data_IF_453896151347
#
_entry.id   IF_453896151347
#
_cell.length_a   1.000
_cell.length_b   1.000
_cell.length_c   1.000
_cell.angle_alpha   90.00
_cell.angle_beta   90.00
_cell.angle_gamma   90.00
#
_symmetry.space_group_name_H-M   'P 1'
#
loop_
_entity.id
_entity.type
_entity.pdbx_description
1 polymer ?
#
# COMPACT_ATOMS: atom_id res chain seq x y z
N UNK A 1 -3.21 -0.43 10.20
CA UNK A 1 -2.89 -2.01 10.55
C UNK A 1 -2.95 -3.34 9.03
N UNK A 2 -4.20 -3.08 8.94
CA UNK A 2 -4.33 -4.05 7.48
C UNK A 2 -3.60 -3.57 5.92
N UNK A 3 -2.64 -2.44 5.96
CA UNK A 3 -1.79 -2.20 4.99
C UNK A 3 -0.63 -3.02 5.50
N UNK A 4 -0.44 -2.66 6.34
CA UNK A 4 1.34 -2.98 6.92
C UNK A 4 1.29 -4.47 6.90
N UNK A 5 0.18 -5.47 7.40
CA UNK A 5 0.30 -6.65 7.48
C UNK A 5 0.17 -7.74 6.41
N UNK A 6 -0.36 -6.63 4.98
CA UNK A 6 -0.86 -7.23 3.82
C UNK A 6 0.82 -7.07 3.15
N UNK A 7 1.72 -6.01 3.17
CA UNK A 7 2.50 -5.98 3.23
C UNK A 7 3.69 -6.88 3.59
N UNK A 8 3.90 -7.10 4.82
CA UNK A 8 4.91 -7.83 5.44
C UNK A 8 4.69 -9.36 5.82
N UNK A 9 3.06 -9.19 5.78
CA UNK A 9 2.99 -11.29 5.70
C UNK A 9 1.56 -11.30 5.08
N UNK A 10 2.02 -11.15 3.90
CA UNK A 10 0.69 -11.16 2.85
C UNK A 10 -0.40 -12.79 3.46
N UNK A 11 0.56 -14.02 3.49
CA UNK A 11 0.43 -14.99 3.68
C UNK A 11 -0.69 -15.01 5.14
N UNK A 12 -1.05 -14.06 6.14
CA UNK A 12 -1.16 -14.06 6.99
C UNK A 12 -2.58 -13.38 7.21
N UNK A 13 -3.18 -13.04 6.39
CA UNK A 13 -4.32 -12.42 5.98
C UNK A 13 -5.57 -13.17 6.05
N UNK A 14 -6.49 -12.53 7.28
CA UNK A 14 -7.08 -13.92 7.65
C UNK A 14 -8.69 -13.27 7.47
N UNK A 15 -9.68 -13.64 7.77
CA UNK A 15 -11.07 -13.20 7.54
C UNK A 15 -11.25 -12.03 8.32
N UNK A 16 -10.80 -12.20 9.99
CA UNK A 16 -10.42 -11.03 10.96
C UNK A 16 -10.11 -9.94 10.28
N UNK A 17 -9.29 -9.66 9.29
CA UNK A 17 -8.95 -8.32 8.74
C UNK A 17 -9.57 -7.97 7.67
N UNK A 18 -10.67 -8.33 7.24
CA UNK A 18 -11.48 -8.10 6.22
C UNK A 18 -12.82 -7.34 6.56
N UNK A 19 -13.09 -8.38 7.92
CA UNK A 19 -14.23 -8.30 8.95
C UNK A 19 -14.08 -6.73 10.04
N UNK A 20 -12.89 -6.25 9.96
CA UNK A 20 -12.00 -5.42 10.65
C UNK A 20 -12.63 -3.55 9.35
N UNK A 21 -12.31 -4.29 8.54
CA UNK A 21 -12.12 -3.17 7.55
C UNK A 21 -13.95 -2.79 7.24
N UNK A 22 -15.08 -3.98 7.07
CA UNK A 22 -16.22 -3.73 7.25
C UNK A 22 -16.76 -2.80 8.06
N UNK A 23 -16.40 -3.19 9.82
CA UNK A 23 -17.08 -2.89 10.86
C UNK A 23 -16.41 -1.56 11.00
N UNK A 24 -15.37 -0.77 10.23
CA UNK A 24 -14.82 0.29 9.88
C UNK A 24 -15.75 1.28 8.89
N UNK A 25 -17.03 0.39 7.97
CA UNK A 25 -17.69 1.11 7.35
C UNK A 25 -17.25 0.75 5.51
N UNK A 26 -16.05 0.24 5.47
CA UNK A 26 -15.82 0.20 3.98
C UNK A 26 -16.32 -1.16 3.33
N UNK A 27 -17.12 -0.59 2.13
CA UNK A 27 -17.61 -1.82 1.69
C UNK A 27 -16.99 -2.62 0.80
N UNK A 28 -17.09 -3.64 0.09
CA UNK A 28 -16.70 -4.83 -0.68
C UNK A 28 -15.77 -4.16 -1.48
N UNK A 29 -16.13 -3.00 -2.46
CA UNK A 29 -15.35 -2.16 -3.43
C UNK A 29 -13.95 -1.40 -2.77
N UNK A 30 -14.42 -0.92 -1.54
CA UNK A 30 -13.54 0.13 -0.96
C UNK A 30 -12.37 -0.94 -0.52
N UNK A 31 -12.85 -2.04 0.00
CA UNK A 31 -11.81 -2.98 0.28
C UNK A 31 -10.60 -3.65 -0.83
N UNK A 32 -11.70 -3.50 -2.08
CA UNK A 32 -10.93 -4.31 -3.23
C UNK A 32 -9.83 -3.39 -3.19
N UNK A 33 -10.13 -1.87 -3.68
CA UNK A 33 -9.45 -0.71 -4.11
C UNK A 33 -8.48 -1.18 -2.94
N UNK A 34 -8.17 -0.74 -1.68
CA UNK A 34 -7.36 -1.08 -0.47
C UNK A 34 -6.44 -1.82 -0.82
N UNK A 35 -6.68 -2.92 -1.58
CA UNK A 35 -5.97 -4.69 -1.32
C UNK A 35 -5.08 -3.97 -2.80
N UNK A 36 -5.88 -3.61 -3.69
CA UNK A 36 -5.07 -3.55 -5.36
C UNK A 36 -3.76 -2.31 -4.69
N UNK A 37 -4.56 -1.00 -4.37
CA UNK A 37 -3.24 0.08 -4.36
C UNK A 37 -2.45 -0.78 -3.05
N UNK A 38 -2.17 -0.97 -2.14
CA UNK A 38 -1.19 -1.76 -1.19
C UNK A 38 -0.37 -3.11 -2.06
N UNK A 39 -1.17 -3.67 -2.85
CA UNK A 39 -0.41 -4.86 -3.66
C UNK A 39 0.68 -3.88 -4.78
N UNK A 40 -0.18 -2.96 -5.65
CA UNK A 40 0.41 -2.32 -6.80
C UNK A 40 1.85 -1.66 -5.99
N UNK A 41 1.93 -1.02 -4.89
CA UNK A 41 3.14 -0.45 -4.40
C UNK A 41 3.82 -1.81 -3.66
N UNK A 42 3.18 -2.63 -3.49
CA UNK A 42 4.68 -3.52 -3.10
C UNK A 42 4.79 -4.32 -4.33
N UNK A 43 4.46 -4.64 -5.70
CA UNK A 43 4.94 -5.13 -6.72
C UNK A 43 5.93 -3.89 -7.14
N UNK A 44 5.67 -2.59 -7.66
CA UNK A 44 6.62 -1.61 -7.75
C UNK A 44 8.07 -1.75 -6.92
N UNK A 45 7.56 -1.32 -5.78
CA UNK A 45 8.95 -1.89 -4.65
C UNK A 45 9.70 -2.99 -4.97
N UNK A 46 9.84 -4.09 -4.62
CA UNK A 46 10.18 -5.53 -5.59
C UNK A 46 10.58 -5.27 -7.51
N UNK A 47 9.82 -4.67 -7.82
CA UNK A 47 10.54 -4.59 -9.49
C UNK A 47 11.55 -3.30 -9.14
N UNK A 48 11.55 -2.79 -8.47
CA UNK A 48 12.71 -1.41 -8.32
C UNK A 48 13.93 -2.03 -7.68
N UNK A 49 13.46 -2.62 -6.56
CA UNK A 49 14.46 -3.01 -5.74
C UNK A 49 15.32 -4.16 -6.24
N UNK A 50 14.40 -5.16 -7.15
CA UNK A 50 15.20 -6.17 -8.18
C UNK A 50 15.91 -5.94 -9.42
N UNK A 51 15.97 -4.86 -9.73
CA UNK A 51 16.48 -4.05 -10.91
C UNK A 51 17.56 -3.35 -10.28
N UNK A 52 17.98 -3.28 -9.10
CA UNK A 52 18.94 -2.07 -8.53
C UNK A 52 18.41 -0.66 -9.05
N UNK A 53 17.43 -0.61 -9.05
CA UNK A 53 16.71 0.79 -9.16
C UNK A 53 16.91 2.07 -8.48
N UNK A 54 17.54 2.99 -8.32
CA UNK A 54 17.24 3.90 -7.71
C UNK A 54 16.63 4.59 -7.86
N UNK A 55 15.67 5.13 -6.83
CA UNK A 55 14.58 6.21 -6.56
C UNK A 55 14.90 7.34 -7.23
N UNK A 56 13.80 7.23 -7.90
CA UNK A 56 14.18 9.20 -8.68
C UNK A 56 14.58 9.85 -7.70
N UNK A 57 15.08 10.79 -8.24
CA UNK A 57 15.68 11.90 -7.20
C UNK A 57 14.42 13.66 -7.50
N UNK A 58 13.59 12.80 -7.62
CA UNK A 58 12.30 14.37 -8.26
C UNK A 58 11.84 15.08 -7.07
N UNK A 59 11.80 14.13 -6.02
CA UNK A 59 11.35 15.21 -4.69
C UNK A 59 12.52 16.07 -4.26
N UNK A 60 12.36 17.51 -4.91
CA UNK A 60 13.30 18.30 -4.64
C UNK A 60 11.98 18.90 -3.97
N UNK A 61 12.53 19.04 -2.30
CA UNK A 61 11.47 19.44 -1.24
C UNK A 61 11.28 21.01 -1.62
N UNK A 62 11.36 21.54 -2.68
CA UNK A 62 11.00 23.27 -2.99
C UNK A 62 9.18 23.03 -3.17
N UNK A 63 8.95 21.96 -3.39
CA UNK A 63 7.64 22.31 -3.97
C UNK A 63 5.92 22.06 -2.56
N UNK A 64 6.79 22.10 -1.33
CA UNK A 64 5.77 22.93 0.06
C UNK A 64 6.10 23.83 0.64
N UNK A 65 6.82 24.75 0.02
CA UNK A 65 6.71 26.60 0.04
C UNK A 65 5.65 26.93 -0.97
N UNK A 66 5.04 26.94 -1.46
CA UNK A 66 4.33 28.47 -1.14
C UNK A 66 2.16 28.44 -1.43
N UNK A 67 2.67 29.83 -0.39
CA UNK A 67 0.69 30.12 -0.34
C UNK A 67 0.21 29.60 0.50
#
# INVERSE_FOLDING_TARGET
>A
MFAEKLTLTPGKITEIDYQELQNNNFDDKAISEIVQVISYFNYINRVADGLGLEPEKFIDKKVIKKS
#
